data_IF_746802017678
#
_entry.id   IF_746802017678
#
_cell.length_a   1.000
_cell.length_b   1.000
_cell.length_c   1.000
_cell.angle_alpha   90.00
_cell.angle_beta   90.00
_cell.angle_gamma   90.00
#
_symmetry.space_group_name_H-M   'P 1'
#
loop_
_entity.id
_entity.type
_entity.pdbx_description
1 polymer ?
#
# COMPACT_ATOMS: atom_id res chain seq x y z
N UNK A 1 -32.45 29.99 18.09
CA UNK A 1 -31.34 30.50 18.10
C UNK A 1 -30.48 29.33 17.60
N UNK A 2 -29.99 29.22 16.51
CA UNK A 2 -29.67 30.17 15.51
C UNK A 2 -28.91 29.38 14.05
N UNK A 3 -29.72 29.18 13.15
CA UNK A 3 -29.47 29.04 12.28
C UNK A 3 -27.90 29.54 11.75
N UNK A 4 -28.14 31.20 12.29
CA UNK A 4 -26.83 31.61 11.80
C UNK A 4 -25.48 31.19 12.19
N UNK A 5 -25.62 30.24 13.22
CA UNK A 5 -24.58 29.65 13.88
C UNK A 5 -24.13 28.50 13.17
N UNK A 6 -25.03 27.87 12.53
CA UNK A 6 -24.47 26.74 11.47
C UNK A 6 -23.82 27.11 10.43
N UNK A 7 -24.68 28.02 9.76
CA UNK A 7 -23.82 29.38 8.38
C UNK A 7 -22.42 29.78 8.93
N UNK A 8 -22.08 30.43 9.95
CA UNK A 8 -20.99 30.47 10.42
C UNK A 8 -19.95 29.40 10.52
N UNK A 9 -20.02 27.96 11.06
CA UNK A 9 -20.03 27.15 11.02
C UNK A 9 -19.46 26.51 9.95
N UNK A 10 -20.28 26.95 8.82
CA UNK A 10 -20.03 26.47 7.36
C UNK A 10 -18.96 26.83 6.64
N UNK A 11 -19.37 28.54 6.77
CA UNK A 11 -18.16 29.68 5.99
C UNK A 11 -16.83 29.66 6.45
N UNK A 12 -16.53 29.49 7.98
CA UNK A 12 -14.79 28.98 8.50
C UNK A 12 -14.56 27.83 7.87
N UNK A 13 -15.12 26.89 7.07
CA UNK A 13 -14.92 25.34 6.87
C UNK A 13 -14.26 26.20 5.25
N UNK A 14 -14.79 26.88 4.53
CA UNK A 14 -14.61 27.10 3.11
C UNK A 14 -13.21 28.24 2.98
N UNK A 15 -13.46 29.16 3.82
CA UNK A 15 -12.31 29.92 3.92
C UNK A 15 -10.99 29.53 4.10
N UNK A 16 -10.59 28.53 4.26
CA UNK A 16 -9.50 27.69 4.77
C UNK A 16 -8.75 27.29 3.42
N UNK A 17 -9.42 26.97 2.56
CA UNK A 17 -8.96 26.30 1.20
C UNK A 17 -8.62 27.46 -0.23
N UNK A 18 -8.66 28.74 0.16
CA UNK A 18 -8.01 30.17 -0.35
C UNK A 18 -6.83 30.63 -0.58
N UNK A 19 -6.04 29.78 0.69
CA UNK A 19 -4.61 29.82 0.50
C UNK A 19 -3.32 29.17 -0.53
N UNK A 20 -3.79 28.38 -1.48
CA UNK A 20 -3.21 28.11 -2.23
C UNK A 20 -3.33 28.60 -3.72
N UNK A 21 -3.36 29.72 -3.74
CA UNK A 21 -3.15 30.41 -5.48
C UNK A 21 -2.52 31.69 -5.63
N UNK A 22 -1.43 31.46 -4.57
CA UNK A 22 -0.32 32.63 -4.93
C UNK A 22 0.62 31.70 -5.76
N UNK A 23 1.00 31.35 -7.07
CA UNK A 23 2.14 30.87 -8.19
C UNK A 23 1.19 30.39 -9.35
N UNK A 24 0.69 31.88 -10.10
CA UNK A 24 1.27 31.51 -10.92
C UNK A 24 0.98 33.17 -12.07
N UNK A 25 1.83 34.12 -12.14
CA UNK A 25 2.26 35.32 -12.73
C UNK A 25 2.02 35.05 -14.08
N UNK A 26 1.42 35.99 -14.60
CA UNK A 26 1.72 37.10 -15.73
C UNK A 26 1.73 36.07 -17.21
N UNK A 27 0.38 36.38 -17.91
CA UNK A 27 0.50 37.56 -19.34
C UNK A 27 -0.84 37.98 -19.98
N UNK A 28 -0.61 39.05 -20.15
CA UNK A 28 -1.25 40.08 -21.60
C UNK A 28 -2.26 41.15 -20.97
N UNK A 29 -1.93 42.10 -21.21
CA UNK A 29 -2.72 43.22 -21.47
C UNK A 29 -3.88 43.11 -22.57
N UNK A 30 -5.07 44.27 -22.58
CA UNK A 30 -6.80 44.21 -23.09
C UNK A 30 -6.54 44.59 -24.65
N UNK A 31 -7.53 44.38 -25.32
CA UNK A 31 -7.96 45.51 -26.71
C UNK A 31 -9.39 44.82 -26.40
N UNK A 32 -9.91 46.79 -26.59
CA UNK A 32 -11.45 46.51 -27.20
C UNK A 32 -11.82 46.10 -28.41
N UNK A 33 -13.05 45.88 -28.63
CA UNK A 33 -14.00 46.48 -30.07
C UNK A 33 -15.07 45.10 -30.40
N UNK A 34 -16.42 46.07 -30.19
CA UNK A 34 -17.69 45.88 -31.59
C UNK A 34 -17.55 44.02 -32.27
N UNK A 35 -18.63 43.68 -31.55
CA UNK A 35 -19.81 43.59 -32.72
C UNK A 35 -20.81 42.61 -32.81
N UNK A 36 -21.63 43.19 -32.99
CA UNK A 36 -23.20 42.41 -33.36
C UNK A 36 -23.29 40.59 -33.12
N UNK A 37 -24.04 39.84 -32.58
CA UNK A 37 -25.13 39.00 -33.46
C UNK A 37 -25.90 38.59 -32.75
N UNK A 38 -27.80 39.06 -32.80
CA UNK A 38 -28.81 38.91 -32.20
C UNK A 38 -29.24 37.41 -31.93
N UNK A 39 -29.58 36.54 -31.62
CA UNK A 39 -30.61 35.45 -31.15
C UNK A 39 -31.50 35.88 -30.27
N UNK A 40 -33.09 36.00 -30.60
CA UNK A 40 -33.79 36.23 -30.22
C UNK A 40 -34.43 35.19 -29.23
N UNK A 41 -34.91 35.01 -28.04
CA UNK A 41 -35.78 34.64 -27.81
C UNK A 41 -37.36 35.11 -26.71
N UNK A 42 -38.18 34.95 -27.95
CA UNK A 42 -39.29 36.14 -27.97
C UNK A 42 -40.52 35.50 -26.94
N UNK A 43 -40.39 36.04 -25.67
CA UNK A 43 -41.44 35.77 -24.42
C UNK A 43 -42.98 36.24 -24.82
N UNK A 44 -43.86 35.52 -24.91
CA UNK A 44 -45.49 35.63 -25.21
C UNK A 44 -45.96 36.94 -24.52
N UNK A 45 -46.11 38.15 -24.87
CA UNK A 45 -46.92 39.58 -24.52
C UNK A 45 -48.61 38.52 -23.90
N UNK A 46 -48.73 38.75 -23.09
CA UNK A 46 -50.07 38.42 -22.67
C UNK A 46 -50.63 39.95 -22.51
N UNK A 47 -51.08 40.67 -23.24
CA UNK A 47 -52.15 41.75 -23.44
C UNK A 47 -53.02 42.07 -21.45
N UNK A 48 -52.61 43.23 -20.99
CA UNK A 48 -53.95 43.70 -20.19
C UNK A 48 -54.62 44.71 -20.86
N UNK A 49 -56.07 44.59 -20.95
CA UNK A 49 -57.13 45.34 -21.39
C UNK A 49 -57.83 45.48 -20.17
N UNK A 50 -57.92 46.21 -19.49
CA UNK A 50 -58.70 46.95 -18.04
C UNK A 50 -60.14 47.37 -19.04
N UNK A 51 -61.19 46.25 -18.32
CA UNK A 51 -62.55 46.55 -18.27
C UNK A 51 -63.61 46.22 -17.15
N UNK A 52 -64.02 47.61 -16.74
CA UNK A 52 -64.45 47.94 -15.66
C UNK A 52 -66.34 47.12 -16.15
N UNK A 53 -66.18 46.85 -15.25
CA UNK A 53 -67.60 46.84 -14.94
C UNK A 53 -68.67 46.10 -13.58
N UNK A 54 -69.14 46.60 -13.03
CA UNK A 54 -69.56 46.29 -11.59
C UNK A 54 -71.32 45.53 -11.68
N UNK A 55 -71.51 44.44 -11.20
CA UNK A 55 -72.32 43.95 -10.89
C UNK A 55 -72.36 42.64 -9.37
N UNK A 56 -73.60 43.17 -8.44
CA UNK A 56 -74.07 42.52 -7.65
C UNK A 56 -74.60 40.19 -8.37
N UNK A 57 -74.23 39.63 -7.96
CA UNK A 57 -75.36 38.29 -7.94
C UNK A 57 -74.48 37.06 -7.92
N UNK A 58 -74.91 36.41 -6.67
CA UNK A 58 -73.89 35.27 -6.18
C UNK A 58 -74.33 33.98 -6.67
N UNK A 59 -74.11 33.35 -7.20
CA UNK A 59 -74.05 31.33 -7.42
C UNK A 59 -73.09 30.82 -6.47
N UNK A 60 -73.00 29.94 -6.00
CA UNK A 60 -73.03 28.48 -5.26
C UNK A 60 -72.46 27.46 -6.86
N UNK A 61 -71.50 26.80 -6.60
CA UNK A 61 -71.57 25.83 -6.76
C UNK A 61 -69.98 25.45 -7.42
N UNK A 62 -68.94 24.11 -6.94
CA UNK A 62 -68.96 22.82 -6.48
C UNK A 62 -67.60 22.77 -5.60
N UNK A 63 -67.86 21.93 -4.58
CA UNK A 63 -66.47 21.64 -4.10
C UNK A 63 -66.15 19.93 -5.14
N UNK A 64 -65.51 20.47 -5.51
CA UNK A 64 -64.68 19.24 -6.52
C UNK A 64 -63.44 19.42 -5.61
N UNK A 65 -64.04 18.05 -4.83
CA UNK A 65 -62.60 17.27 -4.07
C UNK A 65 -61.73 16.62 -5.11
N UNK A 66 -60.67 17.85 -5.97
CA UNK A 66 -59.78 16.80 -6.49
C UNK A 66 -58.54 16.37 -5.53
N UNK A 67 -58.03 15.50 -5.24
CA UNK A 67 -57.49 15.45 -4.35
C UNK A 67 -55.94 15.14 -5.46
N UNK A 68 -55.45 16.50 -5.66
CA UNK A 68 -53.95 16.29 -6.53
C UNK A 68 -53.49 15.31 -5.54
N UNK A 69 -52.73 14.38 -6.49
CA UNK A 69 -51.59 13.17 -6.33
C UNK A 69 -49.97 14.05 -6.08
N UNK A 70 -49.93 15.18 -4.97
CA UNK A 70 -48.98 15.72 -4.74
C UNK A 70 -47.71 14.94 -4.09
N UNK A 71 -47.91 13.47 -4.45
CA UNK A 71 -47.04 12.57 -3.85
C UNK A 71 -45.47 12.87 -4.14
N UNK A 72 -44.99 13.12 -5.35
CA UNK A 72 -43.50 13.51 -5.86
C UNK A 72 -42.42 14.40 -4.68
N UNK A 73 -43.55 15.33 -4.43
CA UNK A 73 -43.31 16.73 -3.38
C UNK A 73 -42.72 16.35 -1.69
N UNK A 74 -43.80 15.17 -1.44
CA UNK A 74 -43.46 14.82 -0.52
C UNK A 74 -42.21 13.80 -0.39
N UNK A 75 -42.44 12.50 -1.10
CA UNK A 75 -41.50 11.38 -1.51
C UNK A 75 -40.02 12.34 -1.57
N UNK A 76 -39.70 13.54 -2.23
CA UNK A 76 -38.46 14.31 -2.50
C UNK A 76 -38.02 14.61 -1.20
N UNK A 77 -39.44 15.40 -0.31
CA UNK A 77 -38.73 16.12 0.76
C UNK A 77 -38.36 15.28 1.92
N UNK A 78 -38.00 14.22 2.13
CA UNK A 78 -37.59 12.82 2.62
C UNK A 78 -36.72 12.26 2.01
N UNK A 79 -36.40 12.11 0.87
CA UNK A 79 -35.19 11.31 0.16
C UNK A 79 -33.93 12.69 0.72
N UNK A 80 -34.38 13.58 -0.13
CA UNK A 80 -33.20 14.77 -0.23
C UNK A 80 -32.38 14.98 1.60
N UNK A 81 -32.90 15.23 2.17
CA UNK A 81 -32.18 15.31 4.10
C UNK A 81 -31.85 13.50 4.14
N UNK A 82 -32.18 12.40 3.57
CA UNK A 82 -31.87 11.61 3.91
C UNK A 82 -30.52 11.07 3.16
N UNK A 83 -30.57 11.71 2.00
CA UNK A 83 -29.43 11.25 0.92
C UNK A 83 -28.37 12.55 1.26
N UNK A 84 -28.73 13.32 1.69
CA UNK A 84 -27.43 14.31 2.43
C UNK A 84 -26.88 13.71 3.65
N UNK A 85 -27.50 13.29 4.34
CA UNK A 85 -27.34 12.46 6.06
C UNK A 85 -26.16 11.69 5.63
N UNK A 86 -26.70 10.62 4.29
CA UNK A 86 -25.88 9.65 4.21
C UNK A 86 -24.62 9.76 3.79
N UNK A 87 -24.69 10.95 2.90
CA UNK A 87 -23.45 11.69 2.42
C UNK A 87 -22.37 12.32 3.58
N UNK A 88 -23.06 12.95 4.31
CA UNK A 88 -22.57 13.06 5.59
C UNK A 88 -21.87 12.25 6.47
N UNK A 89 -22.55 11.61 6.91
CA UNK A 89 -21.93 10.00 7.16
C UNK A 89 -21.10 9.59 6.47
N UNK A 90 -20.75 9.39 5.65
CA UNK A 90 -19.74 8.44 4.84
C UNK A 90 -18.50 9.39 4.55
N UNK A 91 -18.50 10.77 4.69
CA UNK A 91 -17.71 11.78 5.06
C UNK A 91 -16.74 11.24 6.32
N UNK A 92 -17.74 11.30 7.49
CA UNK A 92 -17.23 11.53 8.69
C UNK A 92 -16.59 9.78 9.05
N UNK A 93 -16.97 8.82 8.49
CA UNK A 93 -16.37 7.65 8.62
C UNK A 93 -14.98 7.60 7.34
N UNK A 94 -14.99 8.37 6.57
CA UNK A 94 -13.40 8.37 5.88
C UNK A 94 -12.93 9.23 6.63
N UNK A 95 -13.43 10.04 7.29
CA UNK A 95 -12.05 10.70 8.35
C UNK A 95 -12.08 10.57 9.72
N UNK A 96 -12.72 9.25 9.77
CA UNK A 96 -12.47 8.69 11.43
C UNK A 96 -10.87 7.56 10.45
N UNK A 97 -11.35 6.60 9.68
CA UNK A 97 -10.63 5.91 8.94
C UNK A 97 -9.26 6.48 8.58
N UNK A 98 -9.39 7.42 7.79
CA UNK A 98 -8.49 8.23 7.46
C UNK A 98 -7.28 8.84 8.59
N UNK A 99 -7.88 9.07 9.71
CA UNK A 99 -6.82 9.27 10.94
C UNK A 99 -6.29 7.84 11.24
N UNK A 100 -7.79 6.86 11.36
CA UNK A 100 -7.16 5.84 12.52
C UNK A 100 -5.81 4.64 11.33
N UNK A 101 -5.68 4.68 10.54
CA UNK A 101 -4.86 4.49 9.04
C UNK A 101 -3.65 5.25 9.31
N UNK A 102 -4.18 6.67 9.31
CA UNK A 102 -2.51 7.63 9.70
C UNK A 102 -1.88 7.37 10.81
N UNK A 103 -2.62 7.03 12.13
CA UNK A 103 -1.85 7.05 13.31
C UNK A 103 -1.38 5.81 13.29
N UNK A 104 -1.85 3.99 12.81
CA UNK A 104 -1.20 3.16 12.68
C UNK A 104 -0.06 2.95 11.91
N UNK A 105 0.09 3.90 10.42
CA UNK A 105 1.12 4.03 10.14
C UNK A 105 2.44 4.77 10.36
N UNK A 106 2.13 5.47 10.97
CA UNK A 106 2.78 5.99 11.93
C UNK A 106 3.64 5.64 13.14
N UNK A 107 2.78 5.08 14.15
CA UNK A 107 3.12 3.93 14.65
C UNK A 107 4.19 2.73 14.52
N UNK A 108 3.64 1.85 13.24
CA UNK A 108 4.39 1.14 13.20
C UNK A 108 5.79 1.82 12.28
N UNK A 109 5.87 2.89 11.80
CA UNK A 109 7.11 3.23 11.22
C UNK A 109 7.86 3.81 12.69
N UNK A 110 7.18 4.39 13.28
CA UNK A 110 8.22 4.41 15.01
C UNK A 110 8.79 3.42 15.06
N UNK A 111 8.24 1.96 15.24
CA UNK A 111 7.99 0.78 15.90
C UNK A 111 9.31 0.50 14.81
N UNK A 112 9.36 0.26 14.21
CA UNK A 112 10.16 0.01 12.77
C UNK A 112 11.53 0.94 12.67
N UNK A 113 11.60 2.05 12.88
CA UNK A 113 12.85 2.52 13.60
C UNK A 113 13.64 2.26 14.53
N UNK A 114 12.69 2.14 15.84
CA UNK A 114 13.65 1.43 17.10
C UNK A 114 14.31 0.39 16.72
N UNK A 115 12.85 -0.82 16.08
CA UNK A 115 13.79 -2.27 15.90
C UNK A 115 14.52 -2.28 14.78
N UNK A 116 15.25 -1.14 14.45
CA UNK A 116 16.66 -1.30 13.58
C UNK A 116 18.23 -0.71 14.73
N UNK A 117 17.34 0.20 15.76
CA UNK A 117 18.69 0.90 16.72
C UNK A 117 18.90 -0.35 17.69
N UNK A 118 20.14 -0.14 17.66
CA UNK A 118 20.43 -1.23 18.81
C UNK A 118 20.97 -0.67 20.03
N UNK A 119 19.70 -0.21 20.68
CA UNK A 119 19.43 -0.06 22.56
C UNK A 119 18.95 -0.71 23.48
N UNK A 120 19.66 -1.18 24.47
CA UNK A 120 18.99 -1.63 25.71
C UNK A 120 18.21 -0.88 26.74
N UNK A 121 17.35 -0.18 26.30
CA UNK A 121 16.60 1.01 27.25
C UNK A 121 16.07 2.02 26.59
N UNK A 122 14.95 1.87 25.99
CA UNK A 122 14.14 2.47 24.85
C UNK A 122 12.35 2.35 25.66
N UNK A 123 12.25 3.50 26.19
CA UNK A 123 11.08 3.66 26.83
C UNK A 123 9.97 4.15 26.00
N UNK A 124 8.67 3.35 26.35
CA UNK A 124 7.25 4.04 25.43
C UNK A 124 7.20 5.58 24.86
N UNK A 125 7.68 6.16 25.71
CA UNK A 125 7.75 7.64 25.63
C UNK A 125 8.79 8.40 24.31
N UNK A 126 9.68 7.54 23.86
CA UNK A 126 10.24 7.52 22.61
C UNK A 126 9.34 6.98 21.25
N UNK A 127 8.59 5.77 21.67
CA UNK A 127 7.31 5.43 21.06
C UNK A 127 6.43 6.76 20.21
N UNK A 128 6.21 7.68 21.62
CA UNK A 128 5.01 8.48 21.53
C UNK A 128 5.84 9.60 20.65
N UNK A 129 7.17 10.47 21.30
CA UNK A 129 7.49 10.82 20.00
C UNK A 129 7.97 11.13 18.84
N UNK A 130 8.22 9.94 18.30
CA UNK A 130 8.59 9.62 17.21
C UNK A 130 7.18 9.80 16.35
N UNK A 131 6.18 8.60 16.79
CA UNK A 131 4.94 9.00 16.23
C UNK A 131 4.04 9.88 15.79
N UNK A 132 4.04 10.80 17.21
CA UNK A 132 3.69 12.22 16.94
C UNK A 132 4.57 13.24 15.76
N UNK A 133 5.84 12.97 16.04
CA UNK A 133 6.58 14.11 14.55
C UNK A 133 6.24 13.27 13.26
N UNK A 134 6.22 12.12 13.13
CA UNK A 134 5.99 11.26 11.87
C UNK A 134 4.75 12.39 11.39
N UNK A 135 3.54 11.76 12.86
CA UNK A 135 2.01 12.90 12.07
C UNK A 135 2.37 14.06 11.58
N UNK A 136 3.05 15.29 12.65
CA UNK A 136 3.62 16.51 12.25
C UNK A 136 3.96 16.47 11.01
N UNK A 137 4.47 15.76 10.30
CA UNK A 137 5.51 15.88 9.45
C UNK A 137 4.82 15.81 7.92
N UNK A 138 3.34 14.42 8.39
CA UNK A 138 2.26 14.12 7.51
C UNK A 138 0.86 15.27 7.12
N UNK A 139 1.26 16.16 8.02
CA UNK A 139 0.18 17.12 8.55
C UNK A 139 -1.27 17.04 8.91
N UNK A 140 -0.92 15.64 9.88
CA UNK A 140 -2.15 15.22 10.10
C UNK A 140 -2.78 16.09 11.18
N UNK A 141 -4.05 16.38 11.04
CA UNK A 141 -5.04 17.48 12.38
C UNK A 141 -5.69 16.37 13.27
N UNK A 142 -5.04 16.80 14.49
CA UNK A 142 -5.60 16.48 15.72
C UNK A 142 -6.73 16.50 16.24
N UNK A 143 -7.80 17.21 15.58
CA UNK A 143 -8.83 17.84 15.94
C UNK A 143 -9.94 16.59 16.31
N UNK A 144 -10.08 15.61 15.43
CA UNK A 144 -10.71 14.67 15.82
C UNK A 144 -10.22 14.10 17.35
N UNK A 145 -9.17 14.31 18.05
CA UNK A 145 -8.42 13.38 19.08
C UNK A 145 -8.48 14.34 20.00
N UNK A 146 -9.51 13.33 20.89
CA UNK A 146 -9.50 13.91 22.31
C UNK A 146 -8.45 14.72 23.13
N UNK A 147 -8.17 16.12 23.52
CA UNK A 147 -6.21 16.25 24.09
C UNK A 147 -5.98 16.39 22.84
N UNK A 148 -6.22 16.28 21.67
CA UNK A 148 -5.18 16.69 20.77
C UNK A 148 -4.08 15.39 20.69
N UNK A 149 -2.74 15.60 20.52
CA UNK A 149 -1.36 15.29 20.71
C UNK A 149 -1.40 14.42 21.86
N UNK A 150 -1.74 14.88 23.07
CA UNK A 150 -1.69 14.65 24.09
C UNK A 150 -2.28 13.67 25.00
N UNK A 151 -3.17 13.56 23.70
CA UNK A 151 -4.37 12.86 24.11
C UNK A 151 -4.19 11.17 23.95
N UNK A 152 -2.99 11.05 23.43
CA UNK A 152 -2.30 9.67 23.23
C UNK A 152 -1.20 8.86 23.62
N UNK A 153 -2.09 7.81 24.29
CA UNK A 153 -1.23 7.06 25.60
C UNK A 153 -0.29 6.22 24.86
N UNK A 154 0.64 6.27 25.10
CA UNK A 154 1.45 5.16 24.55
C UNK A 154 2.30 3.87 26.05
N UNK A 155 1.13 3.99 27.17
CA UNK A 155 1.97 3.63 28.30
C UNK A 155 1.78 2.02 28.38
N UNK A 156 0.81 1.30 27.35
CA UNK A 156 0.75 0.05 27.07
C UNK A 156 1.96 -1.00 26.25
N UNK A 157 2.67 -0.13 25.54
CA UNK A 157 3.69 -0.53 24.83
C UNK A 157 4.81 -1.01 25.43
N UNK A 158 5.26 -2.31 24.84
CA UNK A 158 6.11 -3.19 25.51
C UNK A 158 7.47 -3.58 24.29
N UNK A 159 8.58 -3.08 24.99
CA UNK A 159 9.97 -3.18 24.63
C UNK A 159 10.97 -4.11 25.09
N UNK A 160 10.72 -5.42 24.60
CA UNK A 160 11.78 -6.71 25.30
C UNK A 160 12.75 -6.91 23.92
N UNK A 161 14.26 -7.18 24.37
CA UNK A 161 15.12 -7.56 23.86
C UNK A 161 14.90 -7.64 22.46
N UNK A 162 14.12 -8.97 22.30
CA UNK A 162 13.48 -9.56 20.94
C UNK A 162 12.30 -8.94 20.29
N UNK A 163 11.49 -8.19 20.51
CA UNK A 163 10.25 -7.67 20.41
C UNK A 163 9.96 -6.63 20.65
N UNK A 164 9.54 -5.52 20.16
CA UNK A 164 8.60 -4.48 20.06
C UNK A 164 7.53 -3.97 19.83
N UNK A 165 6.19 -3.89 20.86
CA UNK A 165 4.98 -3.98 20.74
C UNK A 165 4.47 -2.69 21.39
N UNK A 166 4.66 -1.84 19.85
CA UNK A 166 3.84 -0.34 20.68
C UNK A 166 2.11 -0.51 20.50
N UNK A 167 1.58 0.00 21.07
CA UNK A 167 0.46 0.48 21.51
C UNK A 167 0.00 1.72 21.85
N UNK A 168 -0.78 2.13 20.98
CA UNK A 168 -1.59 3.52 21.11
C UNK A 168 -3.34 4.09 21.53
N UNK A 169 -3.19 4.45 22.91
CA UNK A 169 -4.58 4.63 22.84
C UNK A 169 -4.90 5.90 23.15
N UNK A 170 -6.49 6.16 22.54
CA UNK A 170 -6.63 7.80 22.24
C UNK A 170 -8.32 7.33 22.38
N UNK A 171 -8.96 8.63 22.46
CA UNK A 171 -9.76 8.80 22.49
C UNK A 171 -10.43 9.96 20.83
N UNK A 172 -11.53 9.81 20.21
CA UNK A 172 -12.09 10.73 19.26
C UNK A 172 -13.50 10.70 19.66
N UNK A 173 -13.69 12.24 19.10
CA UNK A 173 -15.17 12.81 18.90
C UNK A 173 -15.01 12.35 17.77
N UNK A 174 -16.62 11.64 17.79
CA UNK A 174 -17.27 11.61 16.68
C UNK A 174 -18.27 13.01 15.90
N UNK A 175 -17.89 13.50 14.77
CA UNK A 175 -17.98 14.04 13.92
C UNK A 175 -19.68 14.20 13.94
N UNK A 176 -20.72 13.57 14.58
CA UNK A 176 -21.59 13.31 14.06
C UNK A 176 -22.77 13.66 15.04
N UNK A 177 -23.35 15.28 14.27
CA UNK A 177 -24.16 15.76 15.04
C UNK A 177 -25.56 15.36 15.68
N UNK A 178 -25.91 14.40 14.90
CA UNK A 178 -27.33 13.58 14.65
C UNK A 178 -27.31 12.78 16.25
N UNK A 179 -26.26 12.13 16.58
CA UNK A 179 -26.06 11.14 17.83
C UNK A 179 -25.92 11.60 19.14
N UNK A 180 -25.49 13.23 19.00
CA UNK A 180 -25.26 13.94 20.57
C UNK A 180 -23.30 13.94 20.59
N UNK A 181 -22.78 13.83 21.26
CA UNK A 181 -21.59 14.19 21.55
C UNK A 181 -20.98 12.30 22.03
N UNK A 182 -20.67 11.94 21.61
CA UNK A 182 -20.29 10.25 21.44
C UNK A 182 -18.57 9.68 21.52
N UNK A 183 -17.97 9.42 22.51
CA UNK A 183 -16.84 9.47 22.43
C UNK A 183 -16.40 8.11 22.02
N UNK A 184 -15.41 7.51 21.21
CA UNK A 184 -15.10 6.41 20.60
C UNK A 184 -14.04 5.95 21.41
N UNK A 185 -13.54 5.00 21.91
CA UNK A 185 -12.55 4.50 22.09
C UNK A 185 -11.34 4.09 20.91
N UNK A 186 -10.43 4.30 20.32
CA UNK A 186 -9.47 3.30 19.23
C UNK A 186 -8.29 2.89 20.12
N UNK A 187 -7.88 2.07 19.09
CA UNK A 187 -6.18 1.90 19.87
C UNK A 187 -6.07 1.22 18.41
N UNK A 188 -4.45 1.46 18.31
CA UNK A 188 -3.86 1.25 17.34
C UNK A 188 -2.37 0.55 18.02
N UNK A 189 -1.99 -0.88 17.35
CA UNK A 189 -1.05 -1.75 18.02
C UNK A 189 -0.65 -2.20 16.46
N UNK A 190 1.02 -2.28 17.03
CA UNK A 190 2.55 -2.33 15.93
C UNK A 190 3.17 -3.18 16.17
N UNK A 191 3.54 -4.47 16.23
CA UNK A 191 4.73 -5.30 16.83
C UNK A 191 5.58 -5.42 15.54
N UNK A 192 6.82 -5.40 16.05
CA UNK A 192 7.93 -5.94 15.26
C UNK A 192 9.18 -6.51 15.68
N UNK A 193 9.72 -7.54 15.34
CA UNK A 193 10.99 -8.26 15.90
C UNK A 193 11.85 -7.21 15.55
N UNK A 194 12.67 -6.68 17.08
CA UNK A 194 14.32 -5.82 16.65
C UNK A 194 15.27 -6.89 15.84
N UNK A 195 16.01 -5.95 15.43
CA UNK A 195 17.19 -6.81 14.63
C UNK A 195 18.16 -6.69 15.68
N UNK A 196 18.32 -7.92 16.02
CA UNK A 196 19.38 -8.50 17.26
C UNK A 196 20.62 -9.20 16.50
N UNK A 197 21.23 -9.10 15.09
CA UNK A 197 22.23 -9.30 14.10
C UNK A 197 22.32 -11.15 14.51
N UNK A 198 23.11 -11.12 14.32
CA UNK A 198 23.28 -13.24 14.52
C UNK A 198 23.44 -13.42 15.97
N UNK A 199 22.48 -14.27 16.41
CA UNK A 199 22.21 -15.13 17.45
C UNK A 199 22.76 -16.52 17.47
N UNK A 200 23.52 -16.94 18.09
CA UNK A 200 24.09 -18.57 18.01
C UNK A 200 23.55 -19.20 18.20
N UNK A 201 22.07 -18.72 19.23
CA UNK A 201 21.14 -19.64 19.92
C UNK A 201 19.87 -20.21 19.19
N UNK A 202 19.66 -18.78 18.07
CA UNK A 202 18.57 -19.39 17.21
C UNK A 202 19.01 -20.92 15.94
N UNK A 203 19.67 -20.82 16.01
CA UNK A 203 20.36 -22.12 15.14
C UNK A 203 19.72 -23.62 16.47
N UNK A 204 20.07 -23.45 17.46
CA UNK A 204 19.74 -24.73 18.58
C UNK A 204 18.20 -24.73 18.10
N UNK A 205 17.37 -23.91 18.49
CA UNK A 205 15.89 -23.61 18.24
C UNK A 205 15.43 -24.46 17.19
N UNK A 206 15.46 -23.71 16.09
CA UNK A 206 15.65 -24.20 14.72
C UNK A 206 16.02 -25.26 13.51
N UNK A 207 16.97 -25.95 14.52
CA UNK A 207 17.79 -27.07 14.41
C UNK A 207 18.84 -26.63 12.88
N UNK A 208 19.06 -27.80 12.30
CA UNK A 208 20.31 -27.36 10.95
C UNK A 208 19.33 -26.65 9.70
N UNK A 209 19.58 -26.01 9.47
CA UNK A 209 18.35 -25.60 7.90
C UNK A 209 19.42 -25.93 6.79
N UNK A 210 18.70 -26.29 5.62
CA UNK A 210 19.29 -27.29 4.36
C UNK A 210 18.54 -26.44 3.25
N UNK A 211 19.09 -26.29 2.36
CA UNK A 211 18.65 -25.76 0.78
C UNK A 211 18.40 -26.85 -0.02
N UNK A 212 17.06 -26.17 -0.22
CA UNK A 212 16.58 -27.32 -1.04
C UNK A 212 16.22 -26.72 -2.53
N UNK A 213 15.59 -26.94 -3.53
CA UNK A 213 15.10 -26.45 -4.90
C UNK A 213 13.32 -27.34 -5.22
N UNK A 214 12.72 -26.27 -5.83
CA UNK A 214 11.56 -26.86 -5.76
C UNK A 214 10.95 -27.48 -6.52
N UNK A 215 11.98 -28.15 -7.59
CA UNK A 215 12.11 -29.38 -8.63
C UNK A 215 12.90 -30.63 -7.87
N UNK A 216 13.85 -30.21 -7.24
CA UNK A 216 14.65 -31.47 -6.33
C UNK A 216 14.64 -31.97 -5.31
N UNK A 217 14.87 -33.58 -5.40
CA UNK A 217 14.90 -34.25 -4.58
C UNK A 217 16.37 -34.58 -3.59
N UNK A 218 16.94 -33.62 -3.72
CA UNK A 218 18.29 -33.15 -3.05
C UNK A 218 18.45 -32.14 -2.00
N UNK A 219 18.48 -32.15 -0.85
CA UNK A 219 19.24 -30.99 -0.23
C UNK A 219 20.49 -31.00 -0.06
N UNK A 220 21.15 -30.06 0.14
CA UNK A 220 22.11 -29.25 0.08
C UNK A 220 22.36 -28.63 1.20
N UNK A 221 23.78 -28.64 1.58
CA UNK A 221 24.33 -28.04 2.80
C UNK A 221 24.89 -26.24 2.60
N UNK A 222 25.70 -26.69 1.77
CA UNK A 222 26.47 -25.03 0.67
C UNK A 222 25.77 -24.38 0.05
N UNK A 223 25.26 -23.36 0.29
CA UNK A 223 24.35 -22.83 -0.61
C UNK A 223 25.30 -22.42 -2.16
N UNK A 224 26.96 -22.41 -2.22
CA UNK A 224 27.50 -22.67 -3.16
C UNK A 224 27.80 -23.73 -3.66
N UNK A 225 27.03 -25.11 -3.81
CA UNK A 225 27.08 -25.95 -4.50
C UNK A 225 26.97 -25.74 -5.71
N UNK A 226 27.29 -26.48 -6.39
CA UNK A 226 27.45 -25.88 -8.14
C UNK A 226 25.86 -26.58 -8.92
N UNK A 227 25.46 -27.85 -8.29
CA UNK A 227 23.89 -28.16 -8.42
C UNK A 227 22.67 -27.47 -7.68
N UNK A 228 23.74 -26.30 -7.12
CA UNK A 228 22.48 -25.41 -6.51
C UNK A 228 22.54 -24.24 -7.05
N UNK A 229 23.68 -23.26 -7.24
CA UNK A 229 23.94 -22.46 -7.85
C UNK A 229 25.16 -22.49 -9.04
N UNK A 230 24.48 -23.04 -10.32
CA UNK A 230 25.52 -23.07 -11.52
C UNK A 230 26.36 -21.75 -12.20
N UNK A 231 27.62 -21.81 -12.61
CA UNK A 231 28.54 -20.87 -13.09
C UNK A 231 27.89 -20.64 -13.81
N UNK A 232 26.81 -19.34 -14.72
CA UNK A 232 26.37 -19.33 -15.82
C UNK A 232 27.43 -18.11 -16.74
N UNK A 233 27.56 -18.26 -17.33
CA UNK A 233 28.72 -17.72 -18.57
C UNK A 233 27.81 -17.04 -19.81
N UNK A 234 27.68 -15.73 -19.95
CA UNK A 234 27.25 -15.19 -21.73
C UNK A 234 28.19 -15.47 -22.69
N UNK A 235 28.23 -16.03 -23.67
CA UNK A 235 28.68 -16.12 -24.98
C UNK A 235 28.04 -15.65 -26.05
N UNK A 236 28.76 -15.15 -27.57
CA UNK A 236 27.82 -14.76 -28.42
C UNK A 236 27.77 -16.11 -29.43
N UNK A 237 26.46 -16.33 -29.91
CA UNK A 237 26.55 -17.12 -31.10
C UNK A 237 27.47 -17.50 -31.99
N UNK A 238 28.51 -16.25 -32.20
CA UNK A 238 29.01 -16.85 -33.15
C UNK A 238 31.00 -17.56 -32.39
N UNK A 239 31.01 -17.66 -31.28
CA UNK A 239 32.06 -18.41 -30.04
C UNK A 239 31.49 -19.57 -29.43
N UNK A 240 30.05 -19.53 -29.93
CA UNK A 240 29.55 -21.33 -29.70
C UNK A 240 29.91 -22.34 -29.71
N UNK A 241 29.92 -22.56 -31.11
CA UNK A 241 30.69 -23.44 -32.13
C UNK A 241 31.87 -23.96 -31.31
N UNK A 242 33.07 -22.87 -30.88
CA UNK A 242 34.59 -23.02 -30.09
C UNK A 242 34.28 -23.65 -28.87
N UNK A 243 33.57 -22.95 -28.31
CA UNK A 243 33.13 -23.09 -26.66
C UNK A 243 33.26 -24.69 -26.53
N UNK A 244 33.91 -25.01 -25.19
CA UNK A 244 33.39 -26.39 -24.77
C UNK A 244 32.96 -26.20 -22.90
N UNK A 245 32.78 -27.27 -22.51
CA UNK A 245 32.49 -27.30 -21.31
C UNK A 245 33.89 -27.57 -20.54
N UNK A 246 33.69 -28.43 -19.36
CA UNK A 246 34.67 -28.39 -18.36
C UNK A 246 35.01 -30.12 -18.82
N UNK A 247 34.21 -30.67 -19.46
CA UNK A 247 34.07 -32.35 -20.19
C UNK A 247 35.07 -32.29 -21.59
N UNK A 248 35.15 -31.03 -22.14
CA UNK A 248 35.77 -31.31 -23.48
C UNK A 248 34.25 -31.26 -24.34
N UNK A 249 33.37 -31.63 -23.96
CA UNK A 249 31.84 -31.33 -24.53
C UNK A 249 31.23 -30.17 -25.56
N UNK A 250 30.79 -30.81 -26.86
CA UNK A 250 30.13 -29.14 -27.38
C UNK A 250 28.73 -28.87 -26.77
N UNK A 251 28.39 -27.99 -26.26
CA UNK A 251 27.28 -27.42 -26.06
C UNK A 251 26.10 -27.71 -27.46
N UNK A 252 24.79 -28.46 -27.12
CA UNK A 252 23.84 -28.72 -27.80
C UNK A 252 22.49 -27.16 -27.51
N UNK A 253 21.68 -27.24 -28.53
CA UNK A 253 20.65 -26.38 -28.35
C UNK A 253 19.80 -26.90 -27.17
N UNK A 254 19.01 -26.33 -26.19
CA UNK A 254 18.05 -26.29 -25.27
C UNK A 254 16.81 -26.82 -25.86
N UNK A 255 16.00 -27.48 -25.05
CA UNK A 255 14.56 -27.71 -25.81
C UNK A 255 13.92 -26.47 -26.68
N UNK A 256 13.85 -24.85 -25.99
CA UNK A 256 13.43 -24.01 -26.13
C UNK A 256 13.98 -23.30 -27.01
N UNK A 257 15.01 -23.57 -27.59
CA UNK A 257 16.08 -22.90 -27.69
C UNK A 257 16.43 -23.06 -29.94
N UNK A 258 16.73 -22.27 -30.00
CA UNK A 258 16.80 -22.38 -31.68
C UNK A 258 17.88 -23.21 -32.07
N UNK A 259 17.45 -24.03 -32.97
CA UNK A 259 18.46 -25.59 -33.38
C UNK A 259 19.69 -25.15 -34.03
N UNK A 260 19.35 -24.37 -35.26
CA UNK A 260 20.87 -23.87 -35.64
C UNK A 260 20.75 -22.42 -35.36
N UNK A 261 22.22 -21.81 -35.25
CA UNK A 261 22.50 -20.59 -35.33
C UNK A 261 22.95 -20.11 -36.54
N UNK A 262 21.76 -19.33 -37.20
CA UNK A 262 22.14 -18.64 -38.52
C UNK A 262 22.91 -17.10 -38.29
N UNK A 263 23.13 -16.30 -39.76
CA UNK A 263 23.57 -15.33 -39.24
C UNK A 263 23.32 -14.01 -38.70
N UNK A 264 21.75 -14.19 -38.51
CA UNK A 264 21.32 -13.47 -37.89
C UNK A 264 21.51 -13.19 -35.77
N UNK A 265 22.14 -14.58 -35.59
CA UNK A 265 21.82 -15.18 -34.20
C UNK A 265 23.25 -15.21 -34.22
N UNK A 266 24.23 -14.63 -34.64
CA UNK A 266 25.75 -14.79 -34.77
C UNK A 266 26.21 -13.63 -33.62
N UNK A 267 25.50 -12.17 -33.83
CA UNK A 267 25.67 -11.48 -32.37
C UNK A 267 24.77 -11.66 -31.19
N UNK A 268 23.93 -12.46 -31.29
CA UNK A 268 23.18 -12.33 -30.27
C UNK A 268 24.10 -13.53 -28.59
N UNK A 269 23.19 -12.96 -27.70
CA UNK A 269 23.94 -13.88 -26.65
C UNK A 269 23.48 -15.09 -26.13
N UNK A 270 24.00 -15.47 -25.63
CA UNK A 270 23.78 -17.20 -25.37
C UNK A 270 24.02 -17.49 -24.19
N UNK A 271 23.78 -18.26 -23.07
CA UNK A 271 23.98 -18.09 -22.19
C UNK A 271 24.53 -19.81 -21.96
N UNK A 272 25.40 -20.45 -21.00
CA UNK A 272 25.69 -21.74 -21.24
C UNK A 272 26.39 -21.48 -19.60
N UNK A 273 26.86 -22.89 -19.02
CA UNK A 273 27.38 -23.43 -17.71
C UNK A 273 28.46 -24.20 -17.79
N UNK A 274 29.57 -24.28 -17.02
CA UNK A 274 30.69 -24.66 -17.25
C UNK A 274 30.74 -26.39 -17.22
N UNK A 275 29.86 -26.70 -16.51
CA UNK A 275 29.11 -28.38 -16.41
C UNK A 275 28.52 -28.57 -16.81
N UNK A 276 27.47 -27.55 -18.23
CA UNK A 276 26.33 -28.10 -18.86
C UNK A 276 26.87 -28.51 -20.24
N UNK A 277 25.93 -28.97 -20.69
CA UNK A 277 25.80 -29.55 -22.03
C UNK A 277 25.21 -29.20 -23.19
N UNK A 278 24.75 -27.71 -22.22
CA UNK A 278 23.09 -27.25 -23.32
C UNK A 278 23.59 -25.70 -23.41
N UNK A 279 23.06 -25.13 -24.46
CA UNK A 279 23.01 -23.52 -24.30
C UNK A 279 21.64 -23.22 -24.18
N UNK A 280 21.55 -22.18 -24.19
CA UNK A 280 19.97 -20.97 -23.60
C UNK A 280 20.38 -20.09 -24.31
N UNK A 281 18.94 -19.41 -24.74
CA UNK A 281 18.42 -18.50 -25.77
C UNK A 281 18.52 -16.96 -24.30
N UNK A 282 17.61 -17.44 -23.25
CA UNK A 282 17.43 -16.39 -21.78
C UNK A 282 17.97 -16.73 -21.03
N UNK A 283 18.46 -15.87 -19.77
CA UNK A 283 19.11 -16.05 -18.83
C UNK A 283 17.68 -16.42 -17.72
N UNK A 284 16.63 -16.61 -18.32
CA UNK A 284 15.37 -16.85 -17.19
C UNK A 284 14.94 -18.38 -17.34
N UNK A 285 15.65 -18.84 -18.09
CA UNK A 285 15.50 -20.14 -18.70
C UNK A 285 14.87 -20.95 -17.80
N UNK A 286 14.01 -21.68 -17.68
CA UNK A 286 13.80 -22.77 -16.27
C UNK A 286 14.67 -24.07 -16.07
N UNK A 287 15.37 -24.56 -17.00
CA UNK A 287 16.63 -25.10 -17.05
C UNK A 287 17.74 -24.30 -16.27
N UNK A 288 17.82 -23.00 -16.43
CA UNK A 288 19.18 -22.30 -15.64
C UNK A 288 18.57 -21.89 -14.34
N UNK A 289 17.46 -21.09 -13.85
CA UNK A 289 16.64 -20.54 -13.04
C UNK A 289 16.75 -22.44 -12.09
N UNK A 290 17.15 -21.79 -10.75
CA UNK A 290 16.78 -22.59 -9.46
C UNK A 290 15.90 -21.76 -8.19
N UNK A 291 14.92 -22.20 -8.37
CA UNK A 291 13.76 -21.75 -7.08
C UNK A 291 14.60 -22.69 -5.68
N UNK A 292 15.52 -21.69 -5.26
CA UNK A 292 15.75 -21.90 -3.77
C UNK A 292 15.14 -21.65 -2.35
N UNK A 293 14.45 -22.38 -1.90
CA UNK A 293 13.97 -22.34 -0.69
C UNK A 293 15.07 -23.38 0.84
N UNK A 294 14.75 -22.77 1.99
CA UNK A 294 15.20 -22.93 3.10
C UNK A 294 14.52 -24.23 3.50
N UNK A 295 14.30 -25.26 4.26
CA UNK A 295 13.78 -25.94 5.24
C UNK A 295 14.72 -26.56 6.27
N UNK A 296 14.25 -26.83 7.22
CA UNK A 296 14.90 -27.98 8.13
C UNK A 296 15.59 -28.95 7.87
N UNK A 297 16.72 -29.30 8.14
CA UNK A 297 16.56 -30.89 7.88
C UNK A 297 15.94 -32.26 8.16
N UNK A 298 15.07 -31.95 9.43
CA UNK A 298 14.46 -32.66 9.62
C UNK A 298 13.09 -32.85 8.52
N UNK A 299 12.61 -31.92 8.25
CA UNK A 299 11.62 -31.58 7.43
C UNK A 299 11.69 -32.35 6.04
N UNK A 300 13.40 -32.12 5.45
CA UNK A 300 13.84 -32.60 4.16
C UNK A 300 13.47 -34.03 4.17
N UNK A 301 14.06 -34.51 5.49
CA UNK A 301 14.40 -36.12 5.61
C UNK A 301 12.48 -36.51 5.32
N UNK A 302 11.69 -36.15 6.84
CA UNK A 302 10.48 -36.72 6.24
C UNK A 302 9.48 -36.56 4.92
N UNK A 303 10.27 -35.34 3.67
CA UNK A 303 9.70 -35.61 2.55
C UNK A 303 10.81 -36.25 1.77
N UNK A 304 11.62 -36.86 2.00
CA UNK A 304 12.55 -38.22 1.72
C UNK A 304 13.68 -37.69 0.93
N UNK A 305 14.08 -36.31 1.30
CA UNK A 305 15.22 -36.16 0.82
C UNK A 305 16.72 -36.28 0.68
N UNK A 306 17.11 -36.68 -0.13
CA UNK A 306 18.58 -37.13 -0.20
C UNK A 306 19.85 -35.97 0.04
N UNK A 307 20.87 -36.13 0.45
CA UNK A 307 21.95 -35.10 0.68
C UNK A 307 22.23 -35.75 -0.69
N UNK A 308 23.09 -34.76 -1.04
CA UNK A 308 23.73 -33.71 -2.42
C UNK A 308 24.93 -34.54 -2.29
N UNK A 309 25.43 -35.38 -3.18
CA UNK A 309 26.93 -36.78 -3.14
C UNK A 309 28.08 -35.17 -3.06
N UNK A 310 27.92 -33.93 -3.64
CA UNK A 310 29.03 -33.06 -3.14
C UNK A 310 28.96 -32.91 -2.12
N UNK A 311 28.03 -31.98 -1.71
CA UNK A 311 28.05 -31.90 -0.40
C UNK A 311 28.12 -32.56 0.62
N UNK A 312 27.67 -34.07 0.61
CA UNK A 312 27.41 -35.28 1.56
C UNK A 312 29.57 -35.56 1.81
N UNK A 313 30.58 -35.19 0.80
CA UNK A 313 32.31 -34.97 1.28
C UNK A 313 32.42 -34.05 2.13
N UNK A 314 32.00 -32.63 2.16
CA UNK A 314 32.21 -31.27 2.55
C UNK A 314 31.74 -31.62 4.03
N UNK A 315 31.21 -32.25 4.81
CA UNK A 315 31.18 -32.16 6.25
C UNK A 315 31.91 -32.55 7.44
N UNK A 316 32.93 -33.53 6.29
CA UNK A 316 34.29 -33.31 7.31
C UNK A 316 35.30 -32.72 7.10
N UNK A 317 35.42 -31.50 6.06
CA UNK A 317 36.66 -30.70 6.41
C UNK A 317 36.70 -29.54 6.70
N UNK A 318 35.69 -28.77 7.65
CA UNK A 318 35.28 -27.84 8.16
C UNK A 318 35.81 -28.13 9.64
N UNK A 319 35.95 -28.85 10.20
CA UNK A 319 36.61 -29.08 11.50
C UNK A 319 37.69 -28.87 11.76
N UNK A 320 38.95 -29.35 10.45
CA UNK A 320 40.31 -29.11 10.97
C UNK A 320 40.84 -27.65 10.86
N UNK A 321 40.34 -26.67 10.11
CA UNK A 321 40.85 -25.09 9.74
C UNK A 321 40.40 -24.38 11.09
N UNK A 322 39.24 -24.65 11.79
CA UNK A 322 38.85 -23.79 13.42
C UNK A 322 40.08 -23.87 13.98
N UNK A 323 41.15 -25.04 14.06
CA UNK A 323 42.19 -25.16 15.12
C UNK A 323 43.80 -24.09 14.89
N UNK A 324 43.62 -23.74 13.48
CA UNK A 324 44.83 -23.46 13.02
C UNK A 324 45.05 -21.48 12.92
N UNK A 325 44.12 -21.20 13.99
CA UNK A 325 44.62 -19.69 14.31
C UNK A 325 44.65 -19.35 15.97
N UNK A 326 45.51 -19.47 16.77
CA UNK A 326 45.89 -19.53 17.48
C UNK A 326 47.18 -18.01 17.91
#
# INVERSE_FOLDING_TARGET
MSLHLLWNHFRTLFTLNSKISLFIRSCHRPAHSKSHHLFHIEAPRHTFTEDTDRSEGGFRCRRGKTRLSASYTLEASILLPLFIAAMAMAICLIQIFTLQFQIQTSLRQATRQMALLPGKGENALEIGALTEADLLKKGVNPGLIRGKWLGISYAKSRIDEREICAVAEYQIALPIPLLGQREARMTATASQRRWTGWDPMEKKETGEMVYVTASGVAYHRDPACVYLNPRIHSILGKDLSKARNDAGAKYKPGPSCPKHIGKEEENQIFYITEDGLVYHDRLDSPALRRHVSHISLSEALARGYHACPRCAGQSGTEAETAGAVR
#
